data_IF_363242986528
#
_entry.id   IF_363242986528
#
_cell.length_a   1.000
_cell.length_b   1.000
_cell.length_c   1.000
_cell.angle_alpha   90.00
_cell.angle_beta   90.00
_cell.angle_gamma   90.00
#
_symmetry.space_group_name_H-M   'P 1'
#
loop_
_entity.id
_entity.type
_entity.pdbx_description
1 polymer ?
#
# COMPACT_ATOMS: atom_id res chain seq x y z
N UNK A 1 -14.14 30.66 -5.97
CA UNK A 1 -14.80 30.06 -4.93
C UNK A 1 -14.01 28.75 -4.13
N UNK A 2 -12.89 29.62 -3.34
CA UNK A 2 -12.19 28.16 -2.75
C UNK A 2 -12.42 27.02 -1.97
N UNK A 3 -12.27 25.94 -2.64
CA UNK A 3 -12.64 24.76 -1.79
C UNK A 3 -11.87 24.69 -0.55
N UNK A 4 -12.72 24.77 0.75
CA UNK A 4 -12.15 24.54 1.90
C UNK A 4 -11.18 23.03 1.92
N UNK A 5 -9.93 23.55 2.34
CA UNK A 5 -8.88 22.55 2.79
C UNK A 5 -9.66 21.45 3.93
N UNK A 6 -9.97 20.22 3.29
CA UNK A 6 -10.10 19.07 3.74
C UNK A 6 -8.36 19.35 5.33
N UNK A 7 -9.16 19.42 6.54
CA UNK A 7 -8.66 19.26 7.62
C UNK A 7 -7.29 17.79 7.12
N UNK A 8 -5.83 18.17 7.42
CA UNK A 8 -4.68 17.53 7.69
C UNK A 8 -4.84 16.72 8.84
N UNK A 9 -5.52 15.47 9.04
CA UNK A 9 -5.35 14.52 9.88
C UNK A 9 -4.33 13.65 9.24
N UNK A 10 -3.43 13.99 9.37
CA UNK A 10 -1.96 12.75 9.01
C UNK A 10 -1.84 11.94 10.00
N UNK A 11 -2.94 10.91 9.95
CA UNK A 11 -2.78 9.59 10.79
C UNK A 11 -2.16 9.16 10.01
N UNK A 12 -1.38 8.93 9.20
CA UNK A 12 -0.69 8.36 7.99
C UNK A 12 0.41 8.49 7.61
N UNK A 13 1.61 8.90 8.74
CA UNK A 13 2.48 9.53 8.02
C UNK A 13 3.20 9.89 6.50
N UNK A 14 3.53 10.22 5.44
CA UNK A 14 3.87 10.92 4.57
C UNK A 14 5.73 9.93 5.07
N UNK A 15 5.93 9.41 3.45
CA UNK A 15 7.47 9.00 3.88
C UNK A 15 8.39 10.04 2.68
N UNK A 16 9.42 10.31 3.40
CA UNK A 16 10.11 11.38 3.16
C UNK A 16 10.40 11.12 1.69
N UNK A 17 11.14 12.21 1.16
CA UNK A 17 11.05 12.08 -0.07
C UNK A 17 12.46 11.69 -1.00
N UNK A 18 13.49 12.47 0.55
CA UNK A 18 14.94 11.58 0.20
C UNK A 18 15.14 10.19 0.47
N UNK A 19 14.02 9.08 0.60
CA UNK A 19 14.17 7.69 0.92
C UNK A 19 13.87 7.16 -0.82
N UNK A 20 13.80 7.96 -1.50
CA UNK A 20 13.60 7.71 -3.36
C UNK A 20 15.16 7.04 -3.82
N UNK A 21 16.72 8.20 -2.95
CA UNK A 21 17.64 7.51 -2.77
C UNK A 21 17.92 6.07 -2.45
N UNK A 22 16.94 5.58 -1.31
CA UNK A 22 17.29 4.19 -0.63
C UNK A 22 15.78 3.32 -1.18
N UNK A 23 15.33 3.26 -2.53
CA UNK A 23 14.03 2.65 -2.72
C UNK A 23 13.77 1.26 -2.17
N UNK A 24 14.43 0.66 -1.57
CA UNK A 24 13.65 -0.67 -0.72
C UNK A 24 13.97 0.16 0.42
N UNK A 25 14.18 0.95 1.35
CA UNK A 25 14.07 1.40 2.33
C UNK A 25 12.53 2.13 2.19
N UNK A 26 12.18 3.09 1.16
CA UNK A 26 11.13 3.62 0.75
C UNK A 26 9.62 2.19 1.01
N UNK A 27 10.13 1.48 0.22
CA UNK A 27 9.03 0.49 -0.22
C UNK A 27 8.53 -0.11 1.79
N UNK A 28 9.38 -0.67 2.22
CA UNK A 28 9.25 -1.02 3.88
C UNK A 28 8.56 0.19 4.48
N UNK A 29 9.41 1.18 4.28
CA UNK A 29 8.30 2.24 5.35
C UNK A 29 7.34 2.48 4.65
N UNK A 30 6.84 2.45 3.57
CA UNK A 30 5.06 2.42 3.15
C UNK A 30 4.28 0.67 3.44
N UNK A 31 5.53 -0.26 3.79
CA UNK A 31 4.71 -1.16 4.37
C UNK A 31 4.16 -0.94 6.29
N UNK A 32 4.56 0.19 6.28
CA UNK A 32 4.70 0.56 8.13
C UNK A 32 2.99 1.78 7.81
N UNK A 33 2.65 2.37 6.71
CA UNK A 33 1.43 2.72 6.62
C UNK A 33 0.88 2.07 5.83
N UNK A 34 0.69 0.78 5.03
CA UNK A 34 -0.12 -0.53 5.14
C UNK A 34 -0.34 -1.04 6.39
N UNK A 35 0.23 -1.02 7.30
CA UNK A 35 0.15 -1.97 8.50
C UNK A 35 -0.99 -0.59 9.31
N UNK A 36 -0.83 0.53 9.04
CA UNK A 36 -1.84 1.73 9.85
C UNK A 36 -2.75 1.99 9.47
N UNK A 37 -3.03 1.25 7.93
CA UNK A 37 -4.55 1.42 7.21
C UNK A 37 -5.18 0.05 7.75
N UNK A 38 -4.47 -0.97 7.83
CA UNK A 38 -4.71 -2.37 8.51
C UNK A 38 -5.40 -2.66 9.82
N UNK A 39 -5.01 -1.76 10.70
CA UNK A 39 -5.10 -1.20 12.31
C UNK A 39 -6.60 -0.60 11.95
N UNK A 40 -6.46 0.65 11.12
CA UNK A 40 -7.81 1.34 10.96
C UNK A 40 -8.96 0.98 10.54
N UNK A 41 -9.18 -0.24 9.68
CA UNK A 41 -10.07 -1.18 8.95
C UNK A 41 -10.40 -2.40 10.37
N UNK A 42 -9.51 -2.50 10.80
CA UNK A 42 -10.33 -3.68 12.24
C UNK A 42 -10.98 -2.26 13.03
N UNK A 43 -10.57 -1.34 13.34
CA UNK A 43 -10.95 -0.11 14.40
C UNK A 43 -12.36 0.16 13.60
N UNK A 44 -12.60 0.27 12.61
CA UNK A 44 -13.99 0.53 12.22
C UNK A 44 -14.87 -0.56 12.34
N UNK A 45 -14.21 -2.29 12.32
CA UNK A 45 -14.97 -2.92 12.27
C UNK A 45 -15.99 -3.20 13.52
N UNK A 46 -15.14 -2.62 14.94
CA UNK A 46 -15.17 -2.70 16.26
C UNK A 46 -15.93 -1.47 16.44
N UNK A 47 -16.50 -0.68 15.59
CA UNK A 47 -17.64 0.23 15.86
C UNK A 47 -17.04 1.42 17.42
N UNK A 48 -16.44 1.87 16.65
CA UNK A 48 -15.42 3.00 17.81
C UNK A 48 -16.63 4.29 18.52
N UNK A 49 -18.00 3.97 17.32
CA UNK A 49 -18.87 5.38 17.48
C UNK A 49 -18.90 6.32 15.84
N UNK A 50 -20.12 6.78 15.08
CA UNK A 50 -20.00 7.28 13.93
C UNK A 50 -18.76 8.21 13.27
N UNK A 51 -18.90 9.26 14.05
CA UNK A 51 -17.89 10.07 14.41
C UNK A 51 -16.34 9.90 13.55
N UNK A 52 -16.10 8.91 14.73
CA UNK A 52 -14.51 8.06 14.73
C UNK A 52 -14.95 7.40 13.32
N UNK A 53 -15.36 6.49 12.91
CA UNK A 53 -16.06 5.43 11.86
C UNK A 53 -15.59 6.38 10.77
N UNK A 54 -16.30 8.08 10.56
CA UNK A 54 -16.40 8.37 9.51
C UNK A 54 -14.57 8.82 8.84
N UNK A 55 -14.27 9.54 10.25
CA UNK A 55 -12.60 10.05 10.04
C UNK A 55 -11.31 8.95 9.56
N UNK A 56 -11.99 7.73 10.16
CA UNK A 56 -10.94 6.29 9.49
C UNK A 56 -11.31 5.79 8.80
N UNK A 57 -12.44 5.96 8.10
CA UNK A 57 -12.86 5.59 6.54
C UNK A 57 -12.37 6.61 5.61
N UNK A 58 -12.35 8.08 5.90
CA UNK A 58 -11.79 9.05 4.84
C UNK A 58 -10.22 8.58 5.03
N UNK A 59 -9.26 8.36 6.22
CA UNK A 59 -8.12 7.98 6.06
C UNK A 59 -7.73 7.10 5.15
N UNK A 60 -8.36 5.77 5.61
CA UNK A 60 -8.38 4.87 4.62
C UNK A 60 -8.47 4.49 3.31
N UNK A 61 -9.78 5.35 2.63
CA UNK A 61 -9.76 5.24 1.61
C UNK A 61 -9.00 6.00 0.81
N UNK A 62 -8.03 7.72 1.28
CA UNK A 62 -7.25 8.37 0.56
C UNK A 62 -6.18 7.71 0.14
N UNK A 63 -5.94 6.50 1.19
CA UNK A 63 -4.49 6.16 1.25
C UNK A 63 -4.77 4.61 -0.11
N UNK A 64 -6.16 4.20 -0.17
CA UNK A 64 -6.10 3.21 -1.10
C UNK A 64 -6.75 3.96 -2.51
N UNK A 65 -6.81 4.89 -2.63
CA UNK A 65 -7.12 5.53 -3.94
C UNK A 65 -6.14 5.52 -4.42
N UNK A 66 -4.73 6.59 -3.66
CA UNK A 66 -3.83 7.49 -4.06
C UNK A 66 -2.68 6.55 -3.84
N UNK A 67 -2.44 6.01 -2.42
CA UNK A 67 -1.23 5.80 -2.67
C UNK A 67 -0.88 4.00 -2.83
N UNK A 68 -1.62 3.07 -2.64
CA UNK A 68 -1.75 1.59 -2.79
C UNK A 68 -1.66 1.45 -4.40
N UNK A 69 -1.82 2.02 -5.12
CA UNK A 69 -1.93 1.72 -7.00
C UNK A 69 -0.78 2.62 -7.28
N UNK A 70 0.18 3.15 -6.36
CA UNK A 70 1.69 3.92 -6.75
C UNK A 70 2.56 2.63 -6.56
N UNK A 71 1.94 1.87 -5.12
CA UNK A 71 3.26 1.33 -4.39
C UNK A 71 3.08 -0.45 -5.79
N UNK A 72 1.95 -1.07 -5.73
CA UNK A 72 1.67 -1.76 -6.44
C UNK A 72 2.41 -2.00 -7.87
N UNK A 73 2.00 -0.25 -8.44
CA UNK A 73 2.62 0.02 -10.07
C UNK A 73 4.81 0.04 -9.31
N UNK A 74 5.07 0.54 -8.32
CA UNK A 74 6.30 0.30 -7.86
C UNK A 74 7.31 -0.79 -8.06
N UNK A 75 6.07 -1.91 -7.42
CA UNK A 75 6.79 -3.54 -7.48
C UNK A 75 6.73 -4.01 -9.05
N UNK A 76 5.35 -4.13 -9.38
CA UNK A 76 5.04 -4.93 -10.47
C UNK A 76 5.39 -4.44 -11.89
N UNK A 77 5.79 -3.26 -12.23
CA UNK A 77 6.76 -2.24 -13.44
C UNK A 77 7.53 -2.33 -12.98
N UNK A 78 8.58 -2.66 -11.86
CA UNK A 78 10.09 -2.05 -11.82
C UNK A 78 10.50 -2.93 -10.77
N UNK A 79 10.26 -3.12 -9.69
CA UNK A 79 11.12 -3.84 -8.66
C UNK A 79 10.69 -5.40 -9.10
N UNK A 80 9.98 -5.70 -9.29
CA UNK A 80 9.90 -7.36 -9.83
C UNK A 80 10.42 -7.57 -10.91
N UNK A 81 10.63 -7.03 -12.24
CA UNK A 81 10.80 -7.24 -13.37
C UNK A 81 12.29 -7.12 -13.22
N UNK A 82 13.19 -6.00 -12.70
CA UNK A 82 14.25 -5.64 -12.43
C UNK A 82 14.89 -7.47 -11.01
N UNK A 83 14.22 -7.54 -10.31
CA UNK A 83 14.45 -8.84 -9.91
C UNK A 83 14.38 -9.95 -10.31
N UNK A 84 13.62 -10.28 -11.41
CA UNK A 84 13.35 -11.64 -12.39
C UNK A 84 15.07 -11.53 -13.26
N UNK A 85 15.37 -10.37 -13.86
CA UNK A 85 16.62 -10.21 -14.22
C UNK A 85 18.15 -9.99 -13.48
N UNK A 86 18.00 -9.89 -12.52
CA UNK A 86 19.24 -10.04 -11.26
C UNK A 86 19.18 -11.49 -10.55
N UNK A 87 18.31 -12.39 -10.13
CA UNK A 87 17.75 -13.50 -9.83
C UNK A 87 18.33 -14.65 -10.87
N UNK A 88 18.95 -15.58 -10.23
CA UNK A 88 19.11 -16.49 -10.40
C UNK A 88 18.14 -17.63 -10.21
N UNK A 89 18.12 -19.11 -10.74
CA UNK A 89 17.69 -20.34 -9.99
C UNK A 89 17.61 -20.40 -8.51
N UNK A 90 18.97 -20.37 -8.46
CA UNK A 90 18.85 -20.87 -6.84
C UNK A 90 18.31 -19.78 -5.87
N UNK A 91 17.85 -18.67 -6.04
CA UNK A 91 17.32 -17.35 -5.44
C UNK A 91 15.86 -18.09 -5.09
N UNK A 92 15.70 -18.89 -6.08
CA UNK A 92 13.71 -19.23 -5.90
C UNK A 92 12.99 -18.28 -5.87
N UNK A 93 12.87 -17.18 -6.14
CA UNK A 93 12.36 -16.07 -6.19
C UNK A 93 10.80 -16.31 -7.13
N UNK A 94 11.14 -16.46 -8.34
CA UNK A 94 9.79 -16.59 -9.17
C UNK A 94 8.36 -17.10 -8.61
N UNK A 95 8.02 -18.00 -7.70
CA UNK A 95 7.30 -18.57 -7.46
C UNK A 95 6.54 -17.61 -6.74
N UNK A 96 7.65 -16.56 -5.24
CA UNK A 96 7.06 -15.84 -4.24
C UNK A 96 6.59 -14.31 -5.68
N UNK A 97 7.53 -14.09 -6.58
CA UNK A 97 6.90 -13.27 -7.53
C UNK A 97 5.63 -13.05 -8.33
N UNK A 98 5.09 -14.56 -9.06
CA UNK A 98 4.27 -14.75 -9.29
C UNK A 98 2.86 -14.68 -8.26
N UNK A 99 3.09 -15.32 -6.99
CA UNK A 99 2.14 -15.26 -6.21
C UNK A 99 1.39 -13.97 -5.84
N UNK A 100 2.68 -13.33 -5.06
CA UNK A 100 2.54 -11.18 -5.03
C UNK A 100 1.43 -11.02 -6.15
N UNK A 101 2.06 -10.89 -7.42
CA UNK A 101 1.19 -10.45 -9.00
C UNK A 101 -0.35 -11.45 -8.57
N UNK A 102 -0.72 -12.39 -8.22
CA UNK A 102 -1.92 -12.92 -8.12
C UNK A 102 -2.59 -11.98 -7.22
N UNK A 103 -1.65 -11.87 -6.06
CA UNK A 103 -2.26 -11.00 -4.85
C UNK A 103 -2.84 -9.84 -5.28
N UNK A 104 -2.04 -9.21 -5.51
CA UNK A 104 -2.25 -8.24 -5.87
C UNK A 104 -3.54 -7.21 -6.91
N UNK A 105 -3.55 -8.61 -8.05
CA UNK A 105 -4.84 -8.84 -8.95
C UNK A 105 -6.08 -8.48 -7.88
N UNK A 106 -5.86 -9.64 -7.12
CA UNK A 106 -7.08 -9.94 -5.88
C UNK A 106 -7.17 -8.91 -5.57
N UNK A 107 -6.68 -8.40 -4.59
CA UNK A 107 -6.25 -6.87 -3.91
C UNK A 107 -6.95 -5.86 -4.51
N UNK A 108 -6.88 -5.45 -5.83
CA UNK A 108 -7.54 -4.51 -6.46
C UNK A 108 -9.17 -4.55 -6.90
N UNK A 109 -9.80 -6.31 -7.10
CA UNK A 109 -10.54 -6.07 -7.09
C UNK A 109 -11.89 -6.34 -5.96
N UNK A 110 -11.13 -6.53 -4.91
CA UNK A 110 -12.07 -6.26 -3.58
C UNK A 110 -11.21 -4.83 -2.90
N UNK A 111 -10.34 -4.52 -3.33
CA UNK A 111 -10.04 -2.75 -2.74
C UNK A 111 -11.57 -1.68 -3.49
N UNK A 112 -11.68 -2.05 -4.37
CA UNK A 112 -13.49 -1.65 -5.31
C UNK A 112 -14.36 -1.57 -4.46
N UNK A 113 -14.64 -3.03 -4.00
CA UNK A 113 -15.76 -3.33 -2.84
C UNK A 113 -15.63 -1.94 -1.57
N UNK A 114 -14.13 -2.35 -0.74
CA UNK A 114 -13.99 -1.61 0.33
C UNK A 114 -14.10 -0.34 -0.05
N UNK A 115 -13.76 0.64 -1.30
CA UNK A 115 -13.74 1.79 -1.55
C UNK A 115 -15.13 2.00 -1.45
N UNK A 116 -16.12 1.61 -1.85
CA UNK A 116 -17.59 1.98 -2.17
C UNK A 116 -18.04 1.79 -0.52
N UNK A 117 -17.72 0.75 0.44
CA UNK A 117 -18.36 1.11 1.33
C UNK A 117 -17.53 1.99 2.34
N UNK A 118 -16.37 2.52 2.25
CA UNK A 118 -15.58 3.42 2.92
C UNK A 118 -15.90 4.72 3.19
N UNK A 119 -16.85 5.03 1.28
CA UNK A 119 -17.11 6.20 0.87
C UNK A 119 -18.41 6.57 1.80
N UNK A 120 -19.59 5.44 1.62
CA UNK A 120 -20.62 5.54 2.90
C UNK A 120 -20.37 5.77 4.15
N UNK A 121 -19.11 5.34 4.78
CA UNK A 121 -18.46 5.68 6.25
C UNK A 121 -18.49 6.85 5.98
N UNK A 122 -17.49 7.24 5.65
CA UNK A 122 -17.23 8.83 5.59
C UNK A 122 -17.88 9.42 5.29
N UNK A 123 -19.13 9.45 4.66
CA UNK A 123 -20.28 9.93 4.20
C UNK A 123 -21.02 10.43 5.72
N UNK A 124 -20.66 9.60 6.61
CA UNK A 124 -21.44 9.51 8.12
C UNK A 124 -22.98 8.44 8.05
N UNK A 125 -22.76 7.70 6.77
CA UNK A 125 -23.64 6.54 7.21
C UNK A 125 -23.39 5.33 8.41
N UNK A 126 -24.74 4.99 8.97
CA UNK A 126 -24.10 4.12 9.91
C UNK A 126 -23.76 2.74 9.68
N UNK A 127 -22.80 2.52 10.12
CA UNK A 127 -21.82 1.20 9.91
C UNK A 127 -22.67 -0.41 10.19
N UNK A 128 -23.82 0.20 10.59
CA UNK A 128 -24.43 -0.89 11.43
C UNK A 128 -25.38 -1.62 10.68
N UNK A 129 -24.89 -1.86 9.70
CA UNK A 129 -25.67 -2.95 8.49
C UNK A 129 -25.31 -3.61 7.47
N UNK A 130 -23.80 -3.62 6.95
CA UNK A 130 -23.48 -4.49 6.37
C UNK A 130 -22.51 -5.30 6.39
N UNK A 131 -22.71 -6.68 7.27
CA UNK A 131 -22.05 -8.00 7.47
C UNK A 131 -21.02 -8.02 6.30
N UNK A 132 -21.56 -8.07 5.12
CA UNK A 132 -20.81 -7.90 3.88
C UNK A 132 -19.70 -7.15 3.72
N UNK A 133 -19.42 -5.92 4.59
CA UNK A 133 -18.50 -5.05 4.39
C UNK A 133 -17.69 -5.38 5.04
N UNK A 134 -18.10 -5.35 6.43
CA UNK A 134 -16.97 -5.88 7.43
C UNK A 134 -16.16 -6.98 7.29
N UNK A 135 -17.15 -8.16 6.40
CA UNK A 135 -15.99 -9.22 5.81
C UNK A 135 -15.04 -9.19 4.85
N UNK A 136 -15.52 -8.03 3.80
CA UNK A 136 -14.50 -7.97 3.10
C UNK A 136 -13.49 -7.10 3.68
N UNK A 137 -13.65 -5.89 4.52
CA UNK A 137 -12.77 -5.23 5.16
C UNK A 137 -11.76 -6.15 5.93
N UNK A 138 -12.12 -7.04 6.78
CA UNK A 138 -11.28 -8.00 7.88
C UNK A 138 -10.49 -9.18 6.78
N UNK A 139 -11.11 -9.49 5.68
CA UNK A 139 -10.39 -10.10 4.43
C UNK A 139 -9.66 -9.23 3.76
N UNK A 140 -9.03 -8.55 3.69
CA UNK A 140 -8.27 -7.21 2.31
C UNK A 140 -7.24 -7.02 3.81
N UNK A 141 -7.55 -6.72 5.05
CA UNK A 141 -6.06 -6.37 6.24
C UNK A 141 -5.73 -7.92 6.45
N UNK A 142 -6.33 -8.77 6.62
CA UNK A 142 -5.36 -9.80 6.61
C UNK A 142 -4.98 -10.30 5.72
N UNK A 143 -5.67 -10.35 4.41
CA UNK A 143 -4.10 -10.69 3.24
C UNK A 143 -3.16 -9.55 3.16
N UNK A 144 -3.60 -8.47 2.66
CA UNK A 144 -2.59 -7.38 3.00
C UNK A 144 -1.31 -7.56 4.04
N UNK A 145 -1.52 -7.71 5.53
CA UNK A 145 -0.88 -8.21 6.34
C UNK A 145 0.05 -9.34 5.82
N UNK A 146 -0.57 -10.49 5.53
CA UNK A 146 0.63 -11.51 4.97
C UNK A 146 1.26 -11.19 3.94
N UNK A 147 0.43 -10.40 2.57
CA UNK A 147 1.16 -10.01 1.94
C UNK A 147 2.31 -8.70 1.86
N UNK A 148 2.35 -8.29 3.02
CA UNK A 148 4.03 -7.51 3.21
C UNK A 148 4.81 -8.18 4.08
N UNK A 149 4.29 -8.54 4.83
CA UNK A 149 4.93 -9.87 5.71
C UNK A 149 5.75 -10.80 4.46
N UNK A 150 5.22 -11.11 3.49
CA UNK A 150 6.07 -12.06 2.53
C UNK A 150 7.48 -11.02 2.06
N UNK A 151 6.60 -9.95 1.56
CA UNK A 151 7.29 -8.96 0.67
C UNK A 151 8.77 -9.14 1.63
N UNK A 152 8.55 -8.37 2.81
CA UNK A 152 9.93 -8.07 4.16
C UNK A 152 10.84 -9.23 4.18
N UNK A 153 9.96 -10.34 4.15
CA UNK A 153 10.62 -11.70 4.53
C UNK A 153 11.82 -12.15 3.50
N UNK A 154 11.52 -11.90 2.25
CA UNK A 154 11.94 -12.57 0.62
C UNK A 154 12.33 -11.42 -0.20
N UNK A 155 11.33 -10.69 -0.35
CA UNK A 155 11.74 -10.26 -1.66
C UNK A 155 12.62 -8.77 -1.37
N UNK A 156 12.37 -7.93 -0.28
CA UNK A 156 12.95 -7.07 -0.06
C UNK A 156 14.58 -6.91 0.13
N UNK A 157 14.61 -8.25 0.76
CA UNK A 157 16.27 -8.68 1.49
C UNK A 157 16.88 -8.98 0.18
N UNK A 158 16.56 -9.91 -0.66
CA UNK A 158 16.77 -10.13 -1.81
C UNK A 158 16.80 -9.50 -2.77
N UNK A 159 16.24 -8.01 -3.13
CA UNK A 159 16.47 -6.71 -3.95
C UNK A 159 17.56 -5.94 -3.18
N UNK A 160 17.79 -6.30 -1.76
CA UNK A 160 19.13 -5.47 -0.91
C UNK A 160 20.78 -6.15 -1.44
N UNK A 161 20.39 -7.41 -1.68
CA UNK A 161 21.22 -8.00 -2.22
C UNK A 161 22.03 -8.30 -3.39
N UNK A 162 20.78 -8.14 -4.36
CA UNK A 162 20.91 -8.36 -5.87
C UNK A 162 21.10 -7.49 -6.60
N UNK A 163 20.30 -6.47 -6.38
CA UNK A 163 20.33 -5.03 -7.26
C UNK A 163 21.12 -4.08 -6.60
N UNK A 164 21.83 -3.99 -8.33
CA UNK A 164 22.91 -3.07 -8.42
C UNK A 164 22.98 -1.84 -7.92
N UNK A 165 23.76 -0.68 -7.64
CA UNK A 165 23.55 0.53 -7.37
C UNK A 165 22.66 1.60 -8.29
N UNK A 166 23.02 0.82 -9.73
CA UNK A 166 22.30 1.34 -10.68
C UNK A 166 21.13 1.35 -10.96
N UNK A 167 20.27 -0.29 -10.59
CA UNK A 167 19.06 -0.50 -10.09
C UNK A 167 18.39 0.14 -9.40
N UNK A 168 18.98 0.26 -8.16
CA UNK A 168 18.49 1.29 -6.90
C UNK A 168 18.35 2.15 -7.74
N UNK A 169 19.37 3.37 -8.23
CA UNK A 169 18.72 4.55 -8.48
C UNK A 169 17.87 4.97 -9.33
N UNK A 170 17.99 3.77 -10.44
CA UNK A 170 16.99 3.66 -11.53
C UNK A 170 15.19 3.68 -11.12
N UNK A 171 15.06 2.29 -10.44
CA UNK A 171 13.76 2.23 -9.53
C UNK A 171 13.62 3.90 -8.41
N UNK A 172 14.31 4.06 -8.09
CA UNK A 172 14.04 5.80 -7.18
C UNK A 172 13.80 6.71 -8.16
N UNK A 173 14.23 6.61 -8.89
CA UNK A 173 13.80 7.82 -9.93
C UNK A 173 12.70 7.47 -10.28
N UNK A 174 12.12 6.06 -10.81
CA UNK A 174 10.98 5.58 -11.23
C UNK A 174 9.96 6.48 -10.21
N UNK A 175 10.22 5.81 -8.82
CA UNK A 175 9.24 5.84 -8.04
C UNK A 175 8.79 7.56 -7.65
N UNK A 176 9.71 8.34 -8.35
CA UNK A 176 10.00 9.82 -7.61
C UNK A 176 9.16 10.32 -8.51
N UNK A 177 8.82 9.87 -9.97
CA UNK A 177 8.42 10.27 -11.15
C UNK A 177 7.10 9.98 -10.87
N UNK A 178 6.41 8.71 -11.01
CA UNK A 178 5.21 8.19 -10.75
C UNK A 178 4.73 9.35 -9.56
N UNK A 179 5.03 9.77 -8.53
CA UNK A 179 4.58 10.47 -7.51
C UNK A 179 4.61 11.80 -7.98
N UNK A 180 5.04 12.53 -9.24
CA UNK A 180 5.36 13.71 -9.80
C UNK A 180 6.44 14.58 -8.82
N UNK A 181 7.36 13.87 -8.16
CA UNK A 181 8.66 14.60 -7.44
C UNK A 181 9.69 14.28 -7.98
N UNK A 182 10.73 15.08 -7.49
CA UNK A 182 11.54 15.31 -8.22
C UNK A 182 12.98 14.13 -7.62
N UNK A 183 13.66 13.72 -8.13
CA UNK A 183 14.26 12.55 -7.83
C UNK A 183 15.40 13.24 -7.03
N UNK A 184 16.08 13.31 -5.74
CA UNK A 184 17.04 14.24 -4.81
C UNK A 184 18.03 13.88 -5.57
N UNK A 185 18.89 15.18 -5.53
CA UNK A 185 20.21 14.92 -5.60
C UNK A 185 21.31 14.07 -4.34
#
# INVERSE_FOLDING_TARGET
MAVPGRSQTKEIEAIPENLFREPIDYLFADHYRQRIVCKHLDQIAFDPGTDQVAKLAEVVLDYLERDLPLHIADEEQDLFPRLRARCGSEDRIEGILTQLSEEHARCQELGLHLSAGLRRLAEGHSSTQEDAFLEVASTFAETQRRHFALEERSVLPLARERLSPSDLAELGRSMAARRGAAYPE
#
